data_IF_767613288822
#
_entry.id   IF_767613288822
#
_cell.length_a   1.000
_cell.length_b   1.000
_cell.length_c   1.000
_cell.angle_alpha   90.00
_cell.angle_beta   90.00
_cell.angle_gamma   90.00
#
_symmetry.space_group_name_H-M   'P 1'
#
loop_
_entity.id
_entity.type
_entity.pdbx_description
1 polymer ?
#
# COMPACT_ATOMS: atom_id res chain seq x y z
N UNK A 1 13.56 -10.87 25.83
CA UNK A 1 13.06 -10.12 24.73
C UNK A 1 12.68 -8.77 24.93
N UNK A 2 13.25 -7.65 23.77
CA UNK A 2 13.34 -6.75 23.95
C UNK A 2 12.18 -6.70 23.22
N UNK A 3 10.78 -5.04 23.85
CA UNK A 3 9.49 -5.14 23.27
C UNK A 3 9.43 -4.81 21.34
N UNK A 4 8.24 -4.73 20.86
CA UNK A 4 8.15 -4.97 19.70
C UNK A 4 8.80 -2.94 19.17
N UNK A 5 8.25 -2.43 20.58
CA UNK A 5 8.42 -0.91 20.53
C UNK A 5 10.11 -0.57 20.58
N UNK A 6 10.71 -0.91 21.41
CA UNK A 6 12.27 -0.76 21.58
C UNK A 6 12.86 -0.76 20.24
N UNK A 7 12.75 -1.95 19.37
CA UNK A 7 12.85 -2.73 18.22
C UNK A 7 12.91 -1.92 16.78
N UNK A 8 11.47 -0.89 17.44
CA UNK A 8 10.81 -0.10 16.12
C UNK A 8 11.73 1.37 16.26
N UNK A 9 12.01 1.82 17.75
CA UNK A 9 12.45 3.17 18.18
C UNK A 9 12.97 3.87 17.23
N UNK A 10 13.87 3.56 16.21
CA UNK A 10 14.53 4.71 15.25
C UNK A 10 13.86 4.35 14.00
N UNK A 11 12.80 3.31 14.08
CA UNK A 11 12.65 3.38 12.20
C UNK A 11 11.76 4.70 11.40
N UNK A 12 11.67 5.34 10.76
CA UNK A 12 11.51 6.25 9.91
C UNK A 12 10.20 6.15 10.08
N UNK A 13 9.38 4.95 9.75
CA UNK A 13 7.94 4.76 9.89
C UNK A 13 7.26 4.84 10.71
N UNK A 14 7.84 4.71 12.36
CA UNK A 14 7.46 4.07 13.60
C UNK A 14 6.39 5.29 13.87
N UNK A 15 6.27 6.48 13.53
CA UNK A 15 5.79 7.58 14.35
C UNK A 15 4.33 7.71 13.33
N UNK A 16 4.26 7.48 11.80
CA UNK A 16 3.36 7.22 10.88
C UNK A 16 2.22 5.98 11.61
N UNK A 17 3.25 5.07 12.05
CA UNK A 17 2.50 3.53 12.56
C UNK A 17 1.62 4.06 13.83
N UNK A 18 2.41 4.47 15.01
CA UNK A 18 1.27 5.10 15.93
C UNK A 18 0.60 6.32 15.55
N UNK A 19 0.01 6.78 14.31
CA UNK A 19 -0.70 7.50 14.26
C UNK A 19 -1.80 6.71 13.23
N UNK A 20 -1.84 5.68 12.87
CA UNK A 20 -2.86 5.27 12.14
C UNK A 20 -3.94 4.80 13.39
N UNK A 21 -5.41 5.45 12.17
CA UNK A 21 -6.74 4.89 13.17
C UNK A 21 -6.75 3.51 13.44
N UNK A 22 -7.11 3.15 14.68
CA UNK A 22 -7.36 2.25 14.96
C UNK A 22 -8.43 0.85 14.46
N UNK A 23 -8.74 1.58 13.50
CA UNK A 23 -9.84 0.52 12.74
C UNK A 23 -9.54 -0.49 12.39
N UNK A 24 -10.44 -2.06 13.11
CA UNK A 24 -10.51 -3.16 12.37
C UNK A 24 -9.32 -3.31 11.27
N UNK A 25 -8.58 -4.31 11.25
CA UNK A 25 -7.67 -4.76 10.91
C UNK A 25 -6.87 -4.81 9.52
N UNK A 26 -8.19 -5.20 8.54
CA UNK A 26 -8.20 -4.53 7.22
C UNK A 26 -7.48 -2.95 7.22
N UNK A 27 -8.26 -2.43 7.35
CA UNK A 27 -7.57 -1.20 7.37
C UNK A 27 -6.22 -0.53 7.96
N UNK A 28 -5.76 -0.74 9.00
CA UNK A 28 -4.34 -0.96 9.81
C UNK A 28 -3.56 -1.42 8.81
N UNK A 29 -3.76 -2.76 8.21
CA UNK A 29 -2.50 -3.42 7.35
C UNK A 29 -2.76 -2.68 5.89
N UNK A 30 -3.45 -1.83 5.60
CA UNK A 30 -3.30 -1.29 4.49
C UNK A 30 -2.47 -0.80 4.74
N UNK A 31 -2.68 0.36 5.69
CA UNK A 31 -2.43 1.58 5.92
C UNK A 31 -0.77 1.48 6.45
N UNK A 32 -0.43 0.57 7.34
CA UNK A 32 0.87 0.20 7.51
C UNK A 32 1.63 -0.56 6.38
N UNK A 33 0.80 -1.21 4.87
CA UNK A 33 1.64 -1.41 3.72
C UNK A 33 1.64 0.05 2.85
N UNK A 34 0.84 0.46 2.91
CA UNK A 34 1.30 2.15 2.50
C UNK A 34 2.90 2.85 2.55
N UNK A 35 2.24 2.97 4.05
CA UNK A 35 3.46 3.89 4.90
C UNK A 35 4.52 3.21 4.71
N UNK A 36 5.02 2.35 4.54
CA UNK A 36 6.44 1.40 4.99
C UNK A 36 6.61 1.25 3.56
N UNK A 37 6.18 1.89 2.33
CA UNK A 37 6.29 1.23 0.68
C UNK A 37 6.40 0.24 0.42
N UNK A 38 5.96 -1.05 1.52
CA UNK A 38 5.41 -2.04 1.16
C UNK A 38 3.85 -2.63 0.83
N UNK A 39 3.22 -1.98 -0.30
CA UNK A 39 2.06 -2.23 -0.77
C UNK A 39 1.51 -3.14 -1.40
N UNK A 40 2.59 -3.95 -1.50
CA UNK A 40 2.70 -5.56 -2.36
C UNK A 40 1.90 -5.31 -3.96
N UNK A 41 1.35 -4.03 -4.22
CA UNK A 41 1.02 -4.10 -6.09
C UNK A 41 1.77 -4.24 -6.84
N UNK A 42 1.56 -4.28 -8.28
CA UNK A 42 2.19 -4.32 -9.67
C UNK A 42 3.61 -4.05 -9.45
N UNK A 43 4.09 -2.45 -8.79
CA UNK A 43 5.57 -1.63 -9.05
C UNK A 43 6.15 -2.26 -7.78
N UNK A 44 5.82 -2.47 -6.71
CA UNK A 44 6.33 -3.50 -5.68
C UNK A 44 6.47 -5.01 -6.11
N UNK A 45 5.40 -5.64 -6.73
CA UNK A 45 6.17 -7.26 -6.41
C UNK A 45 6.55 -7.29 -8.06
N UNK A 46 6.58 -6.65 -9.20
CA UNK A 46 7.73 -6.43 -10.23
C UNK A 46 9.12 -6.60 -9.51
N UNK A 47 9.56 -5.65 -8.24
CA UNK A 47 10.92 -5.57 -8.27
C UNK A 47 11.19 -7.19 -7.42
N UNK A 48 10.42 -8.12 -7.11
CA UNK A 48 10.82 -9.38 -6.67
C UNK A 48 10.28 -10.20 -8.10
N UNK A 49 10.07 -10.09 -9.18
CA UNK A 49 9.79 -11.09 -10.12
C UNK A 49 8.46 -11.69 -10.18
N UNK A 50 7.55 -11.08 -9.21
CA UNK A 50 6.34 -11.93 -8.86
C UNK A 50 5.18 -11.59 -10.04
N UNK A 51 5.44 -10.40 -10.68
CA UNK A 51 5.19 -10.15 -11.70
C UNK A 51 5.90 -9.16 -13.18
N UNK A 52 5.39 -9.02 -14.39
CA UNK A 52 5.90 -9.34 -15.63
C UNK A 52 6.25 -7.63 -15.74
N UNK A 53 5.42 -6.52 -15.30
CA UNK A 53 5.76 -5.15 -15.21
C UNK A 53 4.54 -4.73 -14.37
N UNK A 54 5.54 -3.30 -14.12
CA UNK A 54 4.80 -2.38 -12.95
C UNK A 54 4.18 -1.88 -13.14
N UNK A 55 3.24 -1.88 -14.58
CA UNK A 55 2.47 -1.02 -14.66
C UNK A 55 1.04 -1.33 -14.45
N UNK A 56 0.53 -0.41 -14.10
CA UNK A 56 -1.04 -0.68 -13.83
C UNK A 56 -1.65 -1.23 -15.00
N UNK A 57 -2.78 -2.77 -14.50
CA UNK A 57 -3.33 -3.07 -15.60
C UNK A 57 -4.49 -2.38 -15.81
N UNK A 58 -4.82 -1.84 -14.62
CA UNK A 58 -6.09 -1.26 -14.84
C UNK A 58 -6.47 0.34 -15.22
N UNK A 59 -5.40 0.65 -15.92
CA UNK A 59 -5.09 1.81 -16.26
C UNK A 59 -4.32 2.27 -17.71
N UNK A 60 -4.87 2.78 -19.03
CA UNK A 60 -4.06 2.68 -20.23
C UNK A 60 -2.77 3.53 -20.47
N UNK A 61 -2.32 4.60 -19.23
CA UNK A 61 -1.96 5.41 -19.34
C UNK A 61 -0.40 4.60 -18.92
N UNK A 62 -0.10 3.60 -18.69
CA UNK A 62 1.19 2.89 -18.42
C UNK A 62 1.71 3.40 -16.84
N UNK A 63 0.92 4.17 -15.94
CA UNK A 63 1.94 4.50 -14.90
C UNK A 63 1.67 3.58 -14.04
N UNK A 64 2.99 3.69 -12.91
CA UNK A 64 3.47 2.08 -12.08
C UNK A 64 1.74 2.31 -11.28
N UNK A 65 1.67 0.87 -10.81
CA UNK A 65 0.49 0.54 -9.77
C UNK A 65 1.22 0.80 -8.41
N UNK A 66 1.41 1.97 -7.63
CA UNK A 66 1.64 1.65 -6.21
C UNK A 66 0.85 3.03 -5.13
N UNK A 67 1.27 2.93 -4.79
CA UNK A 67 0.64 3.85 -3.04
C UNK A 67 0.26 5.14 -3.85
N UNK A 68 1.21 6.19 -4.25
CA UNK A 68 0.86 7.61 -5.55
C UNK A 68 -0.38 7.22 -6.29
N UNK A 69 -0.13 6.46 -7.55
CA UNK A 69 -1.20 6.18 -7.98
C UNK A 69 -2.43 6.23 -8.16
N UNK A 70 -2.48 5.22 -6.86
CA UNK A 70 -4.14 5.44 -5.69
C UNK A 70 -5.10 6.34 -6.06
N UNK A 71 -4.43 7.54 -5.32
CA UNK A 71 -5.24 8.87 -5.38
C UNK A 71 -6.29 9.03 -6.64
N UNK A 72 -4.80 9.33 -7.62
CA UNK A 72 -5.28 9.45 -9.02
C UNK A 72 -5.70 9.08 -9.67
N UNK A 73 -5.83 7.84 -10.12
CA UNK A 73 -6.54 6.33 -10.54
C UNK A 73 -8.18 6.89 -10.59
N UNK A 74 -8.60 7.05 -11.75
CA UNK A 74 -10.24 7.87 -11.84
C UNK A 74 -11.37 6.51 -11.76
N UNK A 75 -10.73 5.29 -12.35
CA UNK A 75 -11.06 4.12 -12.27
C UNK A 75 -12.08 3.52 -10.86
N UNK A 76 -10.78 3.95 -9.95
CA UNK A 76 -11.01 3.14 -8.61
C UNK A 76 -12.38 4.02 -8.12
N UNK A 77 -13.26 3.15 -7.77
CA UNK A 77 -15.09 3.55 -7.09
C UNK A 77 -14.49 3.86 -6.05
N UNK A 78 -14.13 3.32 -5.17
CA UNK A 78 -14.07 3.64 -4.04
C UNK A 78 -13.43 5.54 -3.25
N UNK A 79 -14.13 5.67 -2.10
CA UNK A 79 -13.70 7.21 -2.01
C UNK A 79 -12.23 7.01 -0.83
N UNK A 80 -12.21 6.18 0.04
CA UNK A 80 -10.72 6.36 0.91
C UNK A 80 -9.71 5.53 0.07
N UNK A 81 -8.30 5.38 0.68
CA UNK A 81 -7.49 5.03 -0.26
C UNK A 81 -6.96 3.84 0.33
N UNK A 82 -7.69 3.14 1.01
CA UNK A 82 -7.70 2.12 1.74
C UNK A 82 -8.69 1.09 0.87
N UNK A 83 -9.72 1.43 0.51
CA UNK A 83 -10.80 0.64 -0.04
C UNK A 83 -10.34 0.77 -1.56
N UNK A 84 -9.31 1.53 -2.10
CA UNK A 84 -8.75 2.18 -3.70
C UNK A 84 -8.03 0.81 -3.32
N UNK A 85 -6.94 0.49 -2.03
CA UNK A 85 -6.03 -0.47 -2.22
C UNK A 85 -6.69 -1.88 -2.82
N UNK A 86 -7.70 -1.94 -1.66
CA UNK A 86 -8.14 -3.60 -2.13
C UNK A 86 -9.01 -3.44 -3.37
N UNK A 87 -9.52 -2.81 -3.62
CA UNK A 87 -10.49 -3.09 -5.23
C UNK A 87 -8.76 -2.80 -6.63
N UNK A 88 -7.49 -2.36 -5.86
CA UNK A 88 -6.45 -2.41 -6.97
C UNK A 88 -6.19 -3.71 -6.74
N UNK A 89 -6.32 -4.39 -5.46
CA UNK A 89 -5.45 -5.47 -5.48
C UNK A 89 -5.72 -6.36 -5.53
N UNK A 90 -7.45 -6.82 -6.00
CA UNK A 90 -8.14 -7.57 -5.86
C UNK A 90 -8.25 -7.86 -7.83
N UNK A 91 -7.42 -6.41 -8.02
CA UNK A 91 -7.67 -6.58 -9.83
C UNK A 91 -6.53 -6.91 -10.31
N UNK A 92 -5.60 -7.53 -9.55
CA UNK A 92 -4.11 -7.87 -10.08
C UNK A 92 -4.29 -9.22 -10.28
#
# INVERSE_FOLDING_TARGET
>A
MSSLIERTKEKPWRDDILNLPDCLGSTGLVAFRLTTAHDCLYAHLCRFWIVDSPACSLCCTGAQMNADHLPVYSSLTKYCIYFRYWEARDSL
#
